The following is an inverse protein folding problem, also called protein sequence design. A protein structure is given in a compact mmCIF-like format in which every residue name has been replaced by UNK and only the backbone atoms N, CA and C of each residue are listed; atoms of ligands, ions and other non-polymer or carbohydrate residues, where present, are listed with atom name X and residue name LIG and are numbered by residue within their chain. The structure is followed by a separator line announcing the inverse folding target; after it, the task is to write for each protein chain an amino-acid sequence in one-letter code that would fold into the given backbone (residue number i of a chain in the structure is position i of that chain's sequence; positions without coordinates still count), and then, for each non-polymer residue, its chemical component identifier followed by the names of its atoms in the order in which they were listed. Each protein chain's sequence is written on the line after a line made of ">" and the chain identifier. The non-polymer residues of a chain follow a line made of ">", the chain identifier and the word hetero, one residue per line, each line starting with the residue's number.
data_IF_106291842801
#
_entry.id   IF_106291842801
#
_cell.length_a   1.000
_cell.length_b   1.000
_cell.length_c   1.000
_cell.angle_alpha   90.00
_cell.angle_beta   90.00
_cell.angle_gamma   90.00
#
_symmetry.space_group_name_H-M   'P 1'
#
loop_
_entity.id
_entity.type
_entity.pdbx_description
1 polymer ?
#
# COMPACT_ATOMS: atom_id res chain seq x y z
N UNK A 1 -9.55 18.57 21.53
CA UNK A 1 -10.54 18.24 20.72
C UNK A 1 -10.70 16.78 20.63
N UNK A 2 -11.93 15.98 20.96
CA UNK A 2 -12.33 14.73 21.34
C UNK A 2 -11.85 13.85 19.52
N UNK A 3 -11.32 12.65 19.82
CA UNK A 3 -11.37 11.49 18.68
C UNK A 3 -12.78 11.57 18.07
N UNK A 4 -13.73 11.48 18.58
CA UNK A 4 -15.26 12.11 17.73
C UNK A 4 -15.50 12.89 16.59
N UNK A 5 -14.23 14.28 17.14
CA UNK A 5 -14.48 15.04 16.21
C UNK A 5 -13.74 15.18 15.00
N UNK A 6 -12.95 14.31 15.04
CA UNK A 6 -11.84 13.98 13.71
C UNK A 6 -12.86 13.33 12.58
N UNK A 7 -13.94 12.53 13.19
CA UNK A 7 -14.83 11.00 12.52
C UNK A 7 -15.73 11.81 11.56
N UNK A 8 -16.28 12.95 12.30
CA UNK A 8 -17.91 13.67 11.69
C UNK A 8 -17.86 14.23 10.21
N UNK A 9 -16.20 14.41 9.56
CA UNK A 9 -16.25 15.14 7.84
C UNK A 9 -16.10 14.54 7.08
N UNK A 10 -16.17 12.84 7.64
CA UNK A 10 -16.25 12.10 6.41
C UNK A 10 -18.01 11.85 5.61
N UNK A 11 -18.42 12.14 4.68
CA UNK A 11 -19.73 11.90 4.51
C UNK A 11 -20.35 10.59 3.92
N UNK A 12 -20.83 10.07 4.47
CA UNK A 12 -22.05 8.37 4.22
C UNK A 12 -22.60 9.00 3.20
N UNK A 13 -22.01 8.01 1.77
CA UNK A 13 -23.03 7.41 0.76
C UNK A 13 -22.82 8.88 -0.48
N UNK A 14 -22.01 8.00 -1.35
CA UNK A 14 -22.32 7.73 -2.93
C UNK A 14 -22.22 6.92 -3.33
N UNK A 15 -22.87 6.78 -4.41
CA UNK A 15 -23.64 4.88 -4.46
C UNK A 15 -21.97 5.31 -5.99
N UNK A 16 -21.76 3.64 -6.26
CA UNK A 16 -20.42 3.72 -7.00
C UNK A 16 -20.80 4.04 -8.33
N UNK A 17 -21.02 5.06 -8.85
CA UNK A 17 -20.95 4.96 -10.71
C UNK A 17 -19.35 4.40 -11.33
N UNK A 18 -19.67 3.33 -12.35
CA UNK A 18 -18.41 3.12 -12.90
C UNK A 18 -17.27 4.13 -13.54
N UNK A 19 -16.47 4.61 -12.13
CA UNK A 19 -15.98 5.52 -12.82
C UNK A 19 -14.40 5.63 -11.89
N UNK A 20 -13.39 5.55 -12.45
CA UNK A 20 -12.08 5.71 -11.78
C UNK A 20 -12.31 6.27 -10.51
N UNK A 21 -11.35 5.43 -9.47
CA UNK A 21 -11.29 5.65 -8.21
C UNK A 21 -10.55 6.84 -8.04
N UNK A 22 -11.13 8.22 -7.91
CA UNK A 22 -10.40 9.38 -7.58
C UNK A 22 -10.37 9.82 -5.96
N UNK A 23 -9.59 8.76 -5.33
CA UNK A 23 -9.11 9.15 -4.06
C UNK A 23 -8.83 10.87 -4.25
N UNK A 24 -9.23 11.58 -4.76
CA UNK A 24 -8.20 13.09 -4.18
C UNK A 24 -8.75 13.66 -2.89
N UNK A 25 -7.48 14.18 -1.65
CA UNK A 25 -8.08 14.23 -0.66
C UNK A 25 -8.39 13.78 0.61
N UNK A 26 -8.40 12.31 0.58
CA UNK A 26 -8.86 11.64 1.39
C UNK A 26 -7.98 10.42 2.02
N UNK A 27 -7.03 10.79 2.50
CA UNK A 27 -5.77 9.99 2.76
C UNK A 27 -6.01 9.24 4.22
N UNK A 28 -5.94 8.37 4.52
CA UNK A 28 -5.70 7.54 5.98
C UNK A 28 -4.67 7.60 6.42
N UNK A 29 -3.99 9.00 6.14
CA UNK A 29 -2.11 9.03 6.72
C UNK A 29 -2.45 9.51 8.55
N UNK A 30 -3.64 10.32 8.56
CA UNK A 30 -3.80 10.93 9.89
C UNK A 30 -4.97 9.32 10.74
N UNK A 31 -4.74 8.77 10.08
CA UNK A 31 -6.07 7.39 10.70
C UNK A 31 -4.59 6.61 11.59
N UNK A 32 -3.44 5.82 10.95
CA UNK A 32 -2.43 5.26 10.66
C UNK A 32 -1.39 5.43 11.74
N UNK A 33 -0.94 4.67 12.56
CA UNK A 33 0.54 5.25 13.37
C UNK A 33 1.42 4.44 12.76
N UNK A 34 1.67 5.74 11.68
CA UNK A 34 3.52 5.48 10.95
C UNK A 34 4.48 5.23 11.44
N UNK A 35 4.90 5.29 12.86
CA UNK A 35 6.29 4.45 13.42
C UNK A 35 5.98 3.43 13.58
N UNK A 36 4.81 2.73 14.14
CA UNK A 36 4.07 1.63 14.57
C UNK A 36 4.57 0.78 12.55
N UNK A 37 4.15 1.48 11.95
CA UNK A 37 4.85 1.05 10.44
C UNK A 37 5.58 0.76 10.09
N UNK A 38 6.38 1.81 10.01
CA UNK A 38 7.96 2.09 10.02
C UNK A 38 8.87 1.04 10.92
N UNK A 39 8.71 1.07 12.17
CA UNK A 39 9.40 0.15 12.85
C UNK A 39 9.34 -1.93 12.46
N UNK A 40 8.14 -1.87 11.84
CA UNK A 40 8.15 -3.14 12.13
C UNK A 40 8.34 -3.59 10.37
N UNK A 41 8.06 -2.65 9.59
CA UNK A 41 8.62 -2.71 8.70
C UNK A 41 10.23 -3.31 8.09
N UNK A 42 10.96 -2.39 9.19
CA UNK A 42 12.46 -2.54 9.47
C UNK A 42 13.18 -1.88 8.13
N UNK A 43 13.26 -1.11 7.85
CA UNK A 43 13.33 -0.73 6.53
C UNK A 43 15.15 -0.21 6.58
N UNK A 44 15.56 -0.78 5.97
CA UNK A 44 17.33 -0.93 6.45
C UNK A 44 18.25 -0.42 4.73
N UNK A 45 19.28 0.47 5.08
CA UNK A 45 20.10 1.31 3.68
C UNK A 45 20.26 0.17 2.73
N UNK A 46 20.19 0.79 1.38
CA UNK A 46 20.28 -0.05 0.31
C UNK A 46 19.52 -0.95 -0.22
N UNK A 47 18.17 -0.68 0.36
CA UNK A 47 17.12 -1.83 -0.19
C UNK A 47 16.32 -1.29 -1.07
N UNK A 48 15.80 -1.66 -2.19
CA UNK A 48 14.84 -1.71 -3.15
C UNK A 48 13.54 -2.32 -2.64
N UNK A 49 12.54 -1.06 -2.34
CA UNK A 49 11.12 -0.75 -1.99
C UNK A 49 9.72 -0.60 -3.00
N UNK A 50 8.77 -0.80 -2.92
CA UNK A 50 7.78 -0.38 -3.42
C UNK A 50 6.43 -0.44 -2.96
N UNK A 51 6.31 1.04 -3.02
CA UNK A 51 5.24 1.59 -2.54
C UNK A 51 3.77 1.68 -3.99
N UNK A 52 3.10 0.49 -3.89
CA UNK A 52 2.03 0.20 -4.62
C UNK A 52 0.52 0.84 -4.60
N UNK A 53 0.08 1.61 -4.98
CA UNK A 53 -0.94 2.23 -4.93
C UNK A 53 -0.17 4.17 -4.22
N UNK A 54 0.53 4.37 -4.14
CA UNK A 54 1.23 5.24 -3.61
C UNK A 54 0.53 6.62 -3.67
N UNK A 55 -0.26 6.70 -4.03
CA UNK A 55 -1.30 8.33 -4.02
C UNK A 55 -0.35 9.62 -4.04
N UNK A 56 -0.41 10.25 -3.75
CA UNK A 56 0.49 11.17 -3.06
C UNK A 56 2.08 11.31 -2.63
N UNK A 57 2.33 9.82 -2.39
CA UNK A 57 3.56 9.50 -2.25
C UNK A 57 4.40 9.77 -0.90
N UNK A 58 3.27 9.69 0.04
CA UNK A 58 3.41 10.22 1.64
C UNK A 58 4.46 9.00 2.22
N UNK A 59 3.95 7.61 2.43
CA UNK A 59 4.90 6.53 2.48
C UNK A 59 6.08 5.97 1.75
N UNK A 60 6.04 6.54 0.47
CA UNK A 60 7.48 6.62 -0.53
C UNK A 60 8.67 7.98 0.30
N UNK A 61 7.32 8.93 0.51
CA UNK A 61 8.85 9.69 1.33
C UNK A 61 9.43 9.22 2.39
N UNK A 62 8.58 8.77 3.11
CA UNK A 62 9.14 8.41 4.53
C UNK A 62 10.43 6.79 4.09
N UNK A 63 9.99 6.31 3.23
CA UNK A 63 10.59 4.85 2.78
C UNK A 63 12.07 5.54 2.34
N UNK A 64 11.79 6.50 1.30
CA UNK A 64 13.25 7.35 1.11
C UNK A 64 14.28 8.33 1.79
N UNK A 65 13.55 8.88 3.12
CA UNK A 65 13.98 9.23 4.19
C UNK A 65 14.98 8.08 4.91
N UNK A 66 14.52 7.04 5.55
CA UNK A 66 14.77 6.50 5.87
C UNK A 66 15.87 5.09 4.83
N UNK A 67 16.14 4.92 4.01
CA UNK A 67 17.18 4.87 3.11
C UNK A 67 18.33 5.71 3.00
N UNK A 68 17.72 6.87 3.39
CA UNK A 68 19.21 7.68 3.37
C UNK A 68 20.13 7.91 2.26
N UNK A 69 19.63 7.82 1.16
CA UNK A 69 20.41 8.18 -0.08
C UNK A 69 21.02 7.02 -0.53
N UNK A 70 20.49 5.86 0.19
CA UNK A 70 20.89 4.37 -0.29
C UNK A 70 19.89 3.67 -1.20
N UNK A 71 19.96 2.83 -2.04
CA UNK A 71 19.11 1.78 -2.78
C UNK A 71 18.17 2.64 -2.94
N UNK A 72 16.56 2.96 -3.45
CA UNK A 72 15.45 3.00 -4.16
C UNK A 72 14.40 2.65 -3.88
N UNK A 73 12.96 3.76 -3.91
CA UNK A 73 11.89 3.36 -3.90
C UNK A 73 11.22 3.83 -5.42
N UNK A 74 10.15 2.90 -5.70
CA UNK A 74 9.44 3.09 -6.81
C UNK A 74 8.03 3.72 -6.34
N UNK A 75 7.50 4.49 -6.50
CA UNK A 75 5.81 5.12 -6.12
C UNK A 75 5.12 4.90 -7.44
N UNK A 76 4.30 3.40 -7.11
CA UNK A 76 3.38 3.32 -7.95
C UNK A 76 2.00 3.68 -7.79
N UNK A 77 1.21 4.30 -9.24
CA UNK A 77 -0.35 4.66 -8.89
C UNK A 77 -0.33 4.57 -10.41
N UNK A 78 -1.81 4.05 -10.46
CA UNK A 78 -2.89 4.24 -11.68
C UNK A 78 -3.38 5.54 -12.40
N UNK A 79 -3.20 6.28 -11.27
CA UNK A 79 -3.38 7.95 -11.60
C UNK A 79 -2.15 8.63 -11.94
N UNK A 80 -2.40 9.17 -13.27
CA UNK A 80 -1.23 9.33 -13.87
C UNK A 80 -0.89 10.94 -13.53
N UNK A 81 -2.12 11.52 -12.70
CA UNK A 81 -1.89 13.01 -12.63
C UNK A 81 -1.24 13.28 -10.91
N UNK A 82 -1.69 12.24 -10.13
CA UNK A 82 -0.95 12.10 -9.01
C UNK A 82 0.55 11.90 -9.02
N UNK A 83 0.85 10.88 -9.90
CA UNK A 83 2.72 10.70 -10.50
C UNK A 83 3.11 11.99 -11.21
N UNK A 84 2.19 12.61 -11.66
CA UNK A 84 2.63 14.14 -12.24
C UNK A 84 3.59 14.86 -11.17
N UNK A 85 2.45 15.00 -10.41
CA UNK A 85 2.43 15.89 -8.72
C UNK A 85 3.75 15.26 -8.70
N UNK A 86 3.78 13.98 -8.00
CA UNK A 86 5.28 13.25 -7.26
C UNK A 86 6.30 13.19 -7.91
N UNK A 87 6.18 13.29 -9.04
CA UNK A 87 7.97 13.24 -10.08
C UNK A 87 8.38 14.58 -9.93
N UNK A 88 7.49 16.16 -9.77
CA UNK A 88 7.78 17.14 -9.56
C UNK A 88 8.31 17.35 -8.19
N UNK A 89 7.90 16.81 -7.20
CA UNK A 89 8.36 16.80 -6.25
C UNK A 89 9.67 15.91 -5.52
N UNK A 90 9.86 15.11 -6.02
CA UNK A 90 10.81 13.93 -5.88
C UNK A 90 11.96 14.16 -6.79
N UNK A 91 12.05 14.85 -7.67
CA UNK A 91 13.17 15.25 -8.86
C UNK A 91 15.04 14.86 -8.22
N UNK A 92 14.99 15.13 -6.94
CA UNK A 92 16.35 15.31 -6.38
C UNK A 92 16.13 13.96 -5.34
N UNK A 93 15.32 12.92 -5.60
CA UNK A 93 15.37 12.24 -4.20
C UNK A 93 15.88 10.49 -4.71
N UNK A 94 15.36 9.52 -3.90
CA UNK A 94 15.90 7.80 -4.60
C UNK A 94 14.68 7.47 -5.15
N UNK A 95 13.16 8.35 -5.57
CA UNK A 95 11.83 7.93 -5.47
C UNK A 95 11.97 7.63 -7.35
N UNK A 96 11.55 6.74 -7.77
CA UNK A 96 10.81 6.68 -8.83
C UNK A 96 9.20 6.68 -9.40
N UNK A 97 8.98 7.39 -9.21
CA UNK A 97 7.57 7.72 -9.60
C UNK A 97 6.80 6.87 -10.94
N UNK A 98 5.76 6.01 -10.91
CA UNK A 98 5.72 5.07 -12.45
C UNK A 98 4.09 4.94 -12.37
N UNK A 99 3.73 5.40 -13.46
CA UNK A 99 2.60 5.33 -13.66
C UNK A 99 1.85 3.99 -14.03
N UNK A 100 0.97 3.12 -13.26
CA UNK A 100 1.25 1.66 -13.59
C UNK A 100 0.15 1.15 -12.79
N UNK A 101 -0.03 -0.40 -12.81
CA UNK A 101 -1.44 -0.82 -12.12
C UNK A 101 -0.43 -2.26 -11.69
N UNK A 102 -0.60 -2.58 -10.79
CA UNK A 102 0.01 -3.92 -9.76
C UNK A 102 -0.68 -4.76 -10.10
N UNK A 103 -2.05 -5.06 -10.70
CA UNK A 103 -2.51 -5.96 -11.30
C UNK A 103 -2.01 -6.57 -13.09
N UNK A 104 -1.42 -6.14 -13.33
CA UNK A 104 -0.19 -5.74 -14.51
C UNK A 104 0.93 -5.91 -14.15
N UNK A 105 1.84 -6.81 -15.64
CA UNK A 105 2.57 -6.53 -15.65
C UNK A 105 3.69 -4.97 -15.24
N UNK A 106 4.49 -4.91 -14.46
CA UNK A 106 5.08 -3.43 -14.65
C UNK A 106 6.05 -3.51 -15.11
N UNK A 107 7.06 -2.55 -15.09
CA UNK A 107 8.58 -2.47 -15.75
C UNK A 107 9.49 -2.56 -14.53
N UNK A 108 8.91 -2.90 -13.67
CA UNK A 108 10.02 -3.28 -12.66
C UNK A 108 10.61 -4.18 -13.34
N UNK A 109 12.01 -4.26 -13.31
CA UNK A 109 12.97 -5.62 -13.14
C UNK A 109 12.43 -6.66 -12.19
N UNK A 110 12.40 -8.50 -12.41
CA UNK A 110 12.33 -9.49 -11.69
C UNK A 110 13.52 -9.57 -11.32
N UNK A 111 12.68 -10.09 -9.48
CA UNK A 111 13.52 -10.39 -8.38
C UNK A 111 14.50 -8.76 -7.89
N UNK A 112 13.86 -7.92 -8.20
CA UNK A 112 14.77 -6.65 -7.59
C UNK A 112 14.04 -6.13 -6.34
N UNK A 113 13.13 -6.44 -5.82
CA UNK A 113 12.49 -5.63 -4.72
C UNK A 113 12.93 -6.36 -3.70
N UNK A 114 13.48 -5.73 -2.59
CA UNK A 114 13.52 -5.90 -1.12
C UNK A 114 11.80 -6.11 0.12
N UNK A 115 10.96 -4.84 -0.26
CA UNK A 115 9.60 -5.08 0.06
C UNK A 115 8.88 -4.59 -0.94
N UNK A 116 7.70 -5.01 -0.96
CA UNK A 116 6.30 -4.26 -1.92
C UNK A 116 5.28 -4.05 -0.58
N UNK A 117 5.03 -2.70 -0.48
CA UNK A 117 4.06 -2.37 0.88
C UNK A 117 2.57 -1.39 -0.16
N UNK A 118 1.70 -2.16 0.14
CA UNK A 118 0.44 -2.05 -0.33
C UNK A 118 -0.22 -1.53 0.88
N UNK A 119 -0.33 0.17 0.71
CA UNK A 119 -1.83 0.49 1.87
C UNK A 119 -3.01 0.73 1.52
N UNK A 120 -4.50 0.68 1.72
CA UNK A 120 -5.93 0.98 1.45
C UNK A 120 -6.21 0.98 0.00
N UNK A 121 -5.27 0.17 -0.47
CA UNK A 121 -5.62 -0.34 -2.31
C UNK A 121 -5.93 -2.21 -2.51
N UNK A 122 -5.79 -2.92 -1.54
CA UNK A 122 -6.07 -4.27 -2.24
C UNK A 122 -7.77 -4.31 -2.18
N UNK A 123 -8.09 -3.98 -1.17
CA UNK A 123 -9.73 -4.11 -1.42
C UNK A 123 -10.53 -3.20 -2.72
N UNK A 124 -9.85 -2.37 -3.51
CA UNK A 124 -10.18 -1.97 -4.30
C UNK A 124 -9.89 -2.77 -6.23
N UNK A 125 -9.07 -3.70 -5.11
CA UNK A 125 -8.75 -5.05 -6.52
C UNK A 125 -9.64 -5.78 -7.42
N UNK A 126 -10.43 -5.64 -8.97
CA UNK A 126 -11.54 -7.00 -8.92
C UNK A 126 -10.94 -8.04 -8.68
N UNK A 127 -11.78 -9.03 -7.88
CA UNK A 127 -11.22 -10.39 -7.61
C UNK A 127 -10.81 -11.25 -9.03
N UNK A 128 -11.32 -10.85 -9.89
CA UNK A 128 -10.47 -11.86 -11.13
C UNK A 128 -9.07 -11.61 -11.08
N UNK A 129 -8.90 -9.89 -10.74
CA UNK A 129 -7.25 -9.66 -11.21
C UNK A 129 -6.44 -9.93 -9.87
N UNK A 130 -6.82 -10.28 -8.74
CA UNK A 130 -6.53 -10.52 -8.08
C UNK A 130 -4.92 -11.76 -8.04
N UNK A 131 -5.16 -12.92 -8.70
CA UNK A 131 -4.28 -13.96 -8.93
C UNK A 131 -3.21 -13.44 -10.13
N UNK A 132 -3.31 -11.97 -10.89
CA UNK A 132 -2.50 -11.32 -11.37
C UNK A 132 -1.22 -10.47 -10.82
N UNK A 133 -2.23 -9.93 -9.73
CA UNK A 133 -1.27 -9.30 -8.76
C UNK A 133 -0.18 -10.06 -8.04
N UNK A 134 -0.89 -11.25 -7.31
CA UNK A 134 0.52 -12.06 -6.85
C UNK A 134 1.07 -12.59 -7.62
N UNK A 135 0.66 -12.83 -8.90
CA UNK A 135 2.04 -13.24 -10.40
C UNK A 135 2.94 -12.11 -10.49
N UNK A 136 1.92 -10.75 -10.02
CA UNK A 136 3.02 -9.77 -10.37
C UNK A 136 4.42 -9.61 -8.82
N UNK A 137 3.34 -9.82 -7.76
CA UNK A 137 4.45 -9.56 -6.52
C UNK A 137 5.39 -10.67 -6.35
N UNK A 138 5.27 -12.15 -6.65
CA UNK A 138 6.08 -13.15 -6.94
C UNK A 138 7.19 -13.07 -7.76
N UNK A 139 6.78 -11.99 -8.93
CA UNK A 139 8.03 -11.76 -10.01
C UNK A 139 8.52 -11.09 -9.48
N UNK A 140 7.98 -10.02 -8.83
CA UNK A 140 8.80 -8.93 -8.36
C UNK A 140 10.28 -8.79 -7.47
N UNK A 141 9.47 -9.46 -6.52
CA UNK A 141 10.14 -10.01 -4.80
C UNK A 141 11.61 -10.88 -5.24
N UNK A 142 12.40 -10.32 -4.50
CA UNK A 142 13.65 -11.03 -3.96
C UNK A 142 13.38 -11.97 -3.05
N UNK A 143 14.22 -13.49 -3.25
CA UNK A 143 14.23 -14.13 -2.20
C UNK A 143 13.82 -13.92 -0.79
N UNK A 144 12.90 -14.11 0.10
CA UNK A 144 13.11 -13.70 1.33
C UNK A 144 12.50 -12.53 2.00
N UNK A 145 12.22 -11.88 0.63
CA UNK A 145 11.46 -10.50 0.48
C UNK A 145 9.84 -10.28 1.40
N UNK A 146 10.03 -8.81 1.32
CA UNK A 146 8.74 -9.24 1.99
C UNK A 146 7.27 -8.09 1.42
N UNK A 147 6.10 -9.16 1.53
CA UNK A 147 4.77 -7.98 0.86
C UNK A 147 4.28 -8.19 2.32
N UNK A 148 4.10 -6.31 2.90
CA UNK A 148 3.02 -6.06 3.56
C UNK A 148 1.48 -5.10 2.67
N UNK A 149 0.65 -5.32 3.33
CA UNK A 149 -0.40 -4.97 2.85
C UNK A 149 -1.26 -4.77 4.47
N UNK A 150 -1.70 -3.22 4.19
CA UNK A 150 -1.84 -2.29 5.13
C UNK A 150 -3.73 -1.78 4.40
N UNK A 151 -4.71 -2.80 5.45
CA UNK A 151 -6.16 -2.39 5.54
C UNK A 151 -7.06 -2.19 6.24
N UNK A 152 -8.07 -1.46 5.75
CA UNK A 152 -9.25 -1.70 7.34
C UNK A 152 -9.46 -2.53 7.42
N UNK A 153 -9.91 -2.76 8.52
CA UNK A 153 -10.12 -3.73 9.54
C UNK A 153 -12.09 -4.24 9.28
N UNK A 154 -11.89 -5.54 8.83
CA UNK A 154 -13.44 -6.14 8.13
C UNK A 154 -14.58 -5.97 9.55
N UNK A 155 -14.79 -5.23 10.11
CA UNK A 155 -15.89 -4.33 10.95
C UNK A 155 -16.61 -3.20 10.77
N UNK A 156 -17.35 -3.30 11.70
CA UNK A 156 -18.06 -2.06 11.29
C UNK A 156 -17.58 -1.14 12.02
N UNK A 157 -17.02 0.31 10.97
CA UNK A 157 -16.21 1.43 11.32
C UNK A 157 -16.86 2.50 10.76
N UNK A 158 -16.71 3.89 11.15
CA UNK A 158 -17.52 5.52 10.87
C UNK A 158 -17.28 5.71 9.50
N UNK A 159 -16.09 4.85 8.50
CA UNK A 159 -15.59 5.73 7.61
C UNK A 159 -15.36 3.66 7.03
N UNK A 160 -14.56 4.20 5.53
CA UNK A 160 -13.83 3.35 4.54
C UNK A 160 -14.70 2.53 3.70
N UNK A 161 -14.71 1.48 2.65
CA UNK A 161 -15.12 0.86 1.61
C UNK A 161 -16.37 0.04 2.33
N UNK A 162 -17.00 -0.64 2.05
CA UNK A 162 -18.14 -1.34 2.49
C UNK A 162 -17.51 -3.11 2.81
N UNK A 163 -18.27 -3.52 3.76
CA UNK A 163 -18.14 -4.49 4.04
C UNK A 163 -17.45 -5.73 3.52
N UNK A 164 -18.26 -5.66 2.47
CA UNK A 164 -18.15 -6.70 1.52
C UNK A 164 -16.97 -6.82 0.70
N UNK A 165 -16.59 -5.81 0.78
CA UNK A 165 -14.69 -5.63 0.05
C UNK A 165 -14.14 -5.72 0.27
N UNK A 166 -13.98 -5.66 1.80
CA UNK A 166 -12.95 -5.99 3.32
C UNK A 166 -12.66 -6.87 2.81
N UNK A 167 -10.55 -7.42 3.29
CA UNK A 167 -10.59 -8.40 4.09
C UNK A 167 -9.87 -8.21 4.94
N UNK A 168 -10.27 -9.70 6.14
CA UNK A 168 -9.94 -10.20 7.22
C UNK A 168 -8.18 -10.07 6.99
N UNK A 169 -7.46 -10.31 8.16
CA UNK A 169 -6.17 -11.01 8.22
C UNK A 169 -5.96 -12.05 7.71
N UNK A 170 -7.08 -13.35 8.22
CA UNK A 170 -7.36 -14.34 7.61
C UNK A 170 -7.53 -15.04 6.44
N UNK A 171 -8.46 -13.87 5.61
CA UNK A 171 -8.69 -14.36 4.56
C UNK A 171 -7.52 -13.54 3.53
N UNK A 172 -6.59 -12.54 3.89
CA UNK A 172 -5.65 -12.38 3.12
C UNK A 172 -4.44 -13.46 3.28
N UNK A 173 -4.63 -14.58 4.79
CA UNK A 173 -3.49 -15.58 4.66
C UNK A 173 -3.72 -16.36 3.90
N UNK A 174 -5.61 -16.52 3.52
CA UNK A 174 -6.11 -17.61 2.70
C UNK A 174 -5.85 -17.82 0.89
N UNK A 175 -5.40 -16.02 0.30
CA UNK A 175 -5.52 -15.59 -0.40
C UNK A 175 -4.24 -15.55 -1.14
N UNK A 176 -3.19 -14.81 -0.21
CA UNK A 176 -1.78 -14.59 -0.57
C UNK A 176 -1.52 -15.92 -0.12
N UNK A 177 -0.42 -16.07 -1.56
CA UNK A 177 0.77 -17.66 -1.37
C UNK A 177 2.18 -17.43 -1.01
N UNK A 178 2.09 -16.14 -0.60
CA UNK A 178 3.80 -16.21 0.41
C UNK A 178 2.97 -16.71 1.80
N UNK A 179 4.14 -16.74 2.37
CA UNK A 179 4.19 -17.01 3.61
C UNK A 179 3.75 -16.01 4.56
N UNK A 180 2.73 -16.07 5.72
CA UNK A 180 2.44 -14.97 6.74
C UNK A 180 3.65 -15.17 7.71
N UNK A 181 3.68 -13.57 7.89
CA UNK A 181 4.62 -13.91 9.13
C UNK A 181 3.90 -12.70 10.63
N UNK A 182 3.30 -12.14 9.90
CA UNK A 182 2.82 -10.92 11.26
C UNK A 182 1.72 -10.28 10.92
N UNK A 183 0.79 -10.43 11.97
CA UNK A 183 -0.60 -9.38 11.71
C UNK A 183 -0.07 -8.29 12.53
N UNK A 184 -0.02 -7.46 12.17
CA UNK A 184 0.29 -5.61 13.16
C UNK A 184 -0.80 -4.40 13.33
N UNK A 185 -1.72 -4.38 14.44
CA UNK A 185 -2.34 -3.20 14.77
C UNK A 185 -1.60 -1.85 14.70
N UNK A 186 -1.52 -1.57 13.20
CA UNK A 186 -1.22 -0.01 13.00
C UNK A 186 -1.97 1.01 12.98
N UNK A 187 -3.38 1.09 13.14
CA UNK A 187 -4.35 2.43 14.00
C UNK A 187 -5.71 2.01 14.88
N UNK A 188 -6.39 2.09 15.48
CA UNK A 188 -7.48 1.97 15.67
C UNK A 188 -8.43 0.98 15.03
N UNK A 189 -8.40 1.11 13.82
CA UNK A 189 -9.07 0.89 12.53
C UNK A 189 -8.54 -0.09 11.29
N UNK A 190 -7.24 -0.04 11.48
CA UNK A 190 -6.67 -0.49 10.59
C UNK A 190 -5.48 -1.86 10.97
N UNK A 191 -4.77 -2.49 10.57
CA UNK A 191 -3.71 -3.68 10.50
C UNK A 191 -3.62 -3.65 9.15
N UNK A 192 -1.92 -4.42 9.50
CA UNK A 192 -0.96 -4.93 8.35
C UNK A 192 -0.55 -6.24 8.64
N UNK A 193 -1.05 -6.81 7.35
CA UNK A 193 -0.68 -8.11 7.17
C UNK A 193 1.03 -8.58 6.52
N UNK A 194 1.98 -8.88 7.46
CA UNK A 194 3.33 -9.16 6.62
C UNK A 194 3.93 -10.66 6.42
N UNK A 195 3.65 -11.06 4.64
CA UNK A 195 4.05 -11.87 4.19
C UNK A 195 5.79 -11.75 3.40
N UNK A 196 6.11 -12.53 3.47
CA UNK A 196 7.50 -13.31 3.14
C UNK A 196 7.59 -14.20 2.25
N UNK A 197 8.35 -14.12 0.97
CA UNK A 197 8.56 -14.60 -0.23
C UNK A 197 9.68 -15.80 -0.07
N UNK A 198 8.97 -17.08 -0.25
CA UNK A 198 9.40 -18.02 -0.06
C UNK A 198 10.68 -18.42 -0.76
N UNK A 199 10.99 -18.17 -1.71
CA UNK A 199 11.84 -18.66 -2.71
C UNK A 199 13.49 -18.10 -1.57
#
# INVERSE_FOLDING_TARGET
>A
MSEKMKYDMIPKNEKPTNATHHHRGKSSESLLDKNIILKELNILPGQTILDAGCGNGYMAKEFSRLLNGTGKVYALDPDKEAIEILKKETKRTNIEPLVADMTKTTPIKSSSLDLIYVSTVFHGFPKDQIPNFQKEVERLLKPKAMLAILEIKKEDTPFGPPLDVRYSPEELKQIITLNPKATIKVGHYFYMQVFQNRK
#
